data_IF_494961389835
#
_entry.id   IF_494961389835
#
_cell.length_a   1.000
_cell.length_b   1.000
_cell.length_c   1.000
_cell.angle_alpha   90.00
_cell.angle_beta   90.00
_cell.angle_gamma   90.00
#
_symmetry.space_group_name_H-M   'P 1'
#
loop_
_entity.id
_entity.type
_entity.pdbx_description
1 polymer ?
#
# COMPACT_ATOMS: atom_id res chain seq x y z
N UNK A 1 -4.47 -7.73 2.64
CA UNK A 1 -3.59 -9.06 2.29
C UNK A 1 -2.04 -7.78 2.25
N UNK A 2 -2.15 -6.60 2.08
CA UNK A 2 -0.62 -5.71 1.85
C UNK A 2 -0.09 -5.26 3.24
N UNK A 3 -0.88 -5.64 4.37
CA UNK A 3 -0.14 -5.28 5.68
C UNK A 3 1.19 -6.29 6.35
N UNK A 4 0.74 -7.32 5.85
CA UNK A 4 2.17 -8.31 6.24
C UNK A 4 3.37 -7.83 5.64
N UNK A 5 3.28 -7.31 4.17
CA UNK A 5 4.67 -7.39 3.24
C UNK A 5 5.23 -6.32 4.04
N UNK A 6 3.83 -4.64 4.90
CA UNK A 6 4.90 -3.70 5.04
C UNK A 6 5.19 -3.93 6.23
N UNK A 7 4.76 -4.82 7.07
CA UNK A 7 5.36 -5.25 8.61
C UNK A 7 6.53 -5.66 8.40
N UNK A 8 6.42 -6.83 7.13
CA UNK A 8 7.94 -7.46 6.88
C UNK A 8 8.79 -6.48 6.54
N UNK A 9 8.91 -5.17 5.79
CA UNK A 9 9.17 -4.27 5.31
C UNK A 9 10.06 -3.32 6.03
N UNK A 10 9.20 -2.86 7.35
CA UNK A 10 9.19 -1.91 8.64
C UNK A 10 9.66 -0.20 8.50
N UNK A 11 10.14 -0.06 8.86
CA UNK A 11 11.08 1.43 8.69
C UNK A 11 11.13 1.78 6.96
N UNK A 12 11.84 0.61 6.12
CA UNK A 12 11.97 0.80 5.44
C UNK A 12 10.84 1.45 4.38
N UNK A 13 9.76 0.56 4.52
CA UNK A 13 8.54 1.03 3.70
C UNK A 13 8.74 -0.37 2.22
N UNK A 14 7.57 -0.34 1.75
CA UNK A 14 7.86 -0.95 0.39
C UNK A 14 7.27 0.18 -0.80
N UNK A 15 7.82 0.44 -2.15
CA UNK A 15 7.35 1.24 -3.03
C UNK A 15 6.45 0.29 -3.62
N UNK A 16 5.63 1.11 -4.51
CA UNK A 16 4.42 0.54 -5.41
C UNK A 16 4.41 -0.55 -6.56
N UNK A 17 5.67 -0.18 -6.69
CA UNK A 17 6.32 -1.80 -7.64
C UNK A 17 6.11 -3.01 -7.16
N UNK A 18 6.87 -3.27 -5.94
CA UNK A 18 7.27 -4.01 -4.85
C UNK A 18 5.78 -4.42 -4.76
N UNK A 19 4.76 -3.87 -3.99
CA UNK A 19 3.48 -4.04 -3.03
C UNK A 19 2.81 -4.53 -4.88
N UNK A 20 2.67 -4.11 -5.84
CA UNK A 20 1.90 -4.61 -7.29
C UNK A 20 2.56 -6.22 -6.71
N UNK A 21 3.79 -6.49 -7.53
CA UNK A 21 4.46 -7.78 -7.30
C UNK A 21 3.87 -9.12 -6.35
N UNK A 22 3.40 -8.27 -5.23
CA UNK A 22 3.35 -9.51 -4.22
C UNK A 22 1.75 -9.23 -4.54
N UNK A 23 1.03 -8.49 -4.77
CA UNK A 23 -0.19 -8.10 -4.71
C UNK A 23 -0.85 -8.92 -6.13
N UNK A 24 0.02 -8.84 -6.97
CA UNK A 24 -0.48 -9.54 -8.93
C UNK A 24 -1.38 -10.39 -9.10
N UNK A 25 -1.52 -11.08 -8.28
CA UNK A 25 -1.64 -12.77 -8.54
C UNK A 25 -3.84 -12.87 -7.44
N UNK A 26 -3.48 -11.33 -6.78
CA UNK A 26 -4.52 -11.06 -6.09
C UNK A 26 -5.47 -9.77 -6.84
N UNK A 27 -5.07 -9.41 -7.35
CA UNK A 27 -5.66 -8.37 -8.06
C UNK A 27 -6.60 -8.99 -9.56
N UNK A 28 -7.45 -8.09 -9.83
CA UNK A 28 -8.67 -9.05 -11.33
C UNK A 28 -7.71 -9.10 -12.65
N UNK A 29 -7.83 -10.37 -12.71
CA UNK A 29 -6.76 -10.55 -14.21
C UNK A 29 -7.46 -10.07 -15.31
N UNK A 30 -8.91 -9.69 -15.33
CA UNK A 30 -9.50 -9.13 -16.29
C UNK A 30 -9.23 -7.58 -16.66
N UNK A 31 -8.21 -7.12 -15.84
CA UNK A 31 -7.61 -5.52 -16.12
C UNK A 31 -6.45 -5.82 -16.28
N UNK A 32 -5.56 -4.52 -17.68
CA UNK A 32 -4.75 -4.65 -18.11
C UNK A 32 -3.82 -4.44 -16.66
N UNK A 33 -2.26 -4.52 -16.64
CA UNK A 33 -1.30 -4.30 -15.76
C UNK A 33 -1.62 -2.93 -15.18
N UNK A 34 -1.50 -1.76 -16.54
CA UNK A 34 -1.76 0.01 -16.00
C UNK A 34 -3.11 0.04 -15.15
N UNK A 35 -4.17 -0.78 -15.76
CA UNK A 35 -5.41 -0.43 -15.03
C UNK A 35 -5.29 -1.35 -13.88
N UNK A 36 -4.62 -2.48 -13.25
CA UNK A 36 -4.40 -2.86 -12.01
C UNK A 36 -3.61 -1.92 -10.94
N UNK A 37 -2.34 -1.30 -12.17
CA UNK A 37 -1.34 -0.31 -11.33
C UNK A 37 -2.10 1.03 -10.57
N UNK A 38 -3.33 1.21 -11.39
CA UNK A 38 -4.12 2.25 -10.98
C UNK A 38 -4.82 2.02 -9.80
N UNK A 39 -5.64 0.53 -10.07
CA UNK A 39 -6.75 0.22 -8.74
C UNK A 39 -5.52 0.13 -7.89
N UNK A 40 -4.44 -0.28 -7.49
CA UNK A 40 -3.46 -0.84 -6.19
C UNK A 40 -3.05 0.57 -5.71
N UNK A 41 -2.76 1.68 -6.94
CA UNK A 41 -2.86 3.11 -6.66
C UNK A 41 -3.94 3.48 -5.54
N UNK A 42 -5.00 3.45 -5.98
CA UNK A 42 -5.98 4.30 -5.50
C UNK A 42 -6.73 3.27 -3.67
N UNK A 43 -5.82 2.33 -3.92
CA UNK A 43 -6.41 1.14 -2.84
C UNK A 43 -5.64 2.14 -1.73
N UNK A 44 -3.75 1.97 -1.97
CA UNK A 44 -2.81 2.66 -1.24
C UNK A 44 -3.25 3.80 -0.53
N UNK A 45 -3.81 4.78 -1.39
CA UNK A 45 -3.88 6.27 -1.46
C UNK A 45 -5.55 6.26 -0.03
N UNK A 46 -6.27 5.39 -0.47
CA UNK A 46 -7.90 5.06 0.42
C UNK A 46 -7.55 4.77 1.99
N UNK A 47 -6.07 3.15 2.18
CA UNK A 47 -5.90 2.67 3.15
C UNK A 47 -4.50 3.45 4.19
N UNK A 48 -4.20 4.64 3.13
CA UNK A 48 -3.75 5.96 3.88
C UNK A 48 -4.57 7.17 4.83
N UNK A 49 -5.93 7.04 4.02
CA UNK A 49 -7.17 7.90 4.56
C UNK A 49 -7.35 7.30 5.99
N UNK A 50 -7.49 6.04 5.73
CA UNK A 50 -7.98 5.53 6.53
C UNK A 50 -7.03 4.98 7.85
N UNK A 51 -5.62 5.59 7.65
CA UNK A 51 -4.79 5.70 9.07
C UNK A 51 -4.00 4.34 8.76
N UNK A 52 -4.28 3.24 8.33
CA UNK A 52 -3.70 2.00 8.39
C UNK A 52 -2.37 1.59 7.75
N UNK A 53 -1.85 2.88 6.91
CA UNK A 53 -0.34 3.15 6.15
C UNK A 53 -0.09 4.18 6.09
N UNK A 54 1.39 5.07 5.38
CA UNK A 54 1.53 6.02 5.60
C UNK A 54 2.15 6.34 4.32
N UNK A 55 2.64 7.11 3.55
CA UNK A 55 3.51 7.61 2.17
C UNK A 55 4.48 8.40 3.00
N UNK A 56 5.96 7.70 2.89
CA UNK A 56 7.51 8.42 2.75
C UNK A 56 7.96 8.35 1.44
N UNK A 57 7.69 9.65 0.66
CA UNK A 57 8.32 9.89 -0.51
C UNK A 57 7.43 8.83 -1.49
N UNK A 58 8.21 7.67 -2.12
CA UNK A 58 7.97 6.89 -3.09
C UNK A 58 7.83 5.29 -2.24
N UNK A 59 7.87 4.97 -1.14
CA UNK A 59 7.52 4.24 0.01
C UNK A 59 5.93 4.35 0.62
N UNK A 60 5.30 3.15 0.77
CA UNK A 60 4.18 2.93 1.65
C UNK A 60 4.81 2.55 2.88
N UNK A 61 4.33 2.47 4.06
CA UNK A 61 4.82 2.10 5.51
C UNK A 61 3.70 1.75 6.45
N UNK A 62 3.59 1.00 7.16
CA UNK A 62 2.74 0.76 8.19
C UNK A 62 2.58 1.81 9.06
N UNK A 63 1.18 2.58 9.20
CA UNK A 63 1.16 3.74 10.24
C UNK A 63 1.58 2.98 11.81
N UNK A 64 1.94 3.91 12.52
CA UNK A 64 1.99 3.62 13.96
C UNK A 64 1.18 3.91 14.37
N UNK A 65 0.14 3.64 15.34
CA UNK A 65 -0.85 3.79 16.44
C UNK A 65 -0.74 5.10 16.83
N UNK A 66 0.57 5.37 17.17
CA UNK A 66 0.93 7.07 17.32
C UNK A 66 0.49 8.53 16.22
N UNK A 67 0.56 7.32 14.81
CA UNK A 67 0.70 9.00 13.99
C UNK A 67 -1.15 8.67 13.70
N UNK A 68 -1.80 8.58 14.76
CA UNK A 68 -3.55 8.44 14.16
C UNK A 68 -3.13 10.01 14.69
N UNK A 69 -3.35 11.12 14.35
CA UNK A 69 -3.98 12.14 14.36
C UNK A 69 -5.47 12.30 14.58
N UNK A 70 -5.61 12.06 15.70
CA UNK A 70 -6.96 12.23 16.67
C UNK A 70 -7.89 13.81 15.68
N UNK A 71 -9.22 13.23 15.37
CA UNK A 71 -9.79 14.53 14.96
C UNK A 71 -9.57 15.85 15.95
#
# INVERSE_FOLDING_TARGET
MVLPLLQNAGKDGARREIIYDYLKDLLPSNKSQEQQLRYLGKLLVEMNEEGTIERIGLRWLLSSPSDRKQP
#
